data_IF_326589435497
#
_entry.id   IF_326589435497
#
_cell.length_a   1.000
_cell.length_b   1.000
_cell.length_c   1.000
_cell.angle_alpha   90.00
_cell.angle_beta   90.00
_cell.angle_gamma   90.00
#
_symmetry.space_group_name_H-M   'P 1'
#
loop_
_entity.id
_entity.type
_entity.pdbx_description
1 polymer ?
#
# COMPACT_ATOMS: atom_id res chain seq x y z
N UNK A 1 2.39 12.59 24.30
CA UNK A 1 2.47 11.08 24.76
C UNK A 1 0.85 10.16 24.42
N UNK A 2 0.33 10.20 25.12
CA UNK A 2 -1.69 9.39 24.95
C UNK A 2 -2.16 9.40 24.32
N UNK A 3 -2.43 10.83 22.80
CA UNK A 3 -2.58 11.00 22.04
C UNK A 3 -2.06 10.25 20.61
N UNK A 4 -0.93 9.95 20.53
CA UNK A 4 -0.48 9.26 19.51
C UNK A 4 -0.71 7.83 19.62
N UNK A 5 -1.00 7.35 20.94
CA UNK A 5 -1.06 5.69 21.36
C UNK A 5 -2.99 5.82 20.96
N UNK A 6 -3.72 6.52 21.14
CA UNK A 6 -5.24 6.27 20.70
C UNK A 6 -5.82 6.16 19.16
N UNK A 7 -4.77 7.18 18.20
CA UNK A 7 -4.82 7.37 16.55
C UNK A 7 -4.40 5.91 16.57
N UNK A 8 -3.45 5.60 16.84
CA UNK A 8 -2.82 4.08 16.42
C UNK A 8 -3.32 3.04 16.80
N UNK A 9 -4.09 3.01 17.48
CA UNK A 9 -4.71 2.25 18.38
C UNK A 9 -6.55 2.12 17.21
N UNK A 10 -6.96 3.55 17.17
CA UNK A 10 -7.87 3.02 16.25
C UNK A 10 -7.45 2.90 14.35
N UNK A 11 -6.53 3.15 14.36
CA UNK A 11 -6.09 2.87 12.89
C UNK A 11 -5.81 1.51 12.49
N UNK A 12 -5.13 0.49 13.89
CA UNK A 12 -5.17 -0.60 13.80
C UNK A 12 -6.53 -1.60 14.12
N UNK A 13 -7.24 -0.89 14.90
CA UNK A 13 -8.95 -1.24 14.98
C UNK A 13 -9.62 -1.36 13.66
N UNK A 14 -9.41 -0.24 12.27
CA UNK A 14 -10.03 -0.45 11.39
C UNK A 14 -9.97 -1.31 10.56
N UNK A 15 -7.91 -1.56 10.18
CA UNK A 15 -7.47 -2.38 9.55
C UNK A 15 -8.21 -3.96 9.86
N UNK A 16 -8.00 -4.24 11.23
CA UNK A 16 -9.10 -5.47 11.98
C UNK A 16 -10.33 -5.69 11.44
N UNK A 17 -10.74 -4.52 11.43
CA UNK A 17 -12.50 -4.74 11.11
C UNK A 17 -12.53 -5.04 9.67
N UNK A 18 -11.76 -4.06 8.92
CA UNK A 18 -12.12 -4.17 7.46
C UNK A 18 -11.85 -5.60 6.86
N UNK A 19 -10.57 -5.93 7.66
CA UNK A 19 -9.66 -7.47 6.69
C UNK A 19 -10.97 -8.25 6.81
N UNK A 20 -11.71 -8.31 8.41
CA UNK A 20 -12.14 -9.94 8.34
C UNK A 20 -13.98 -9.54 8.03
N UNK A 21 -14.06 -8.43 6.84
CA UNK A 21 -15.41 -8.34 6.09
C UNK A 21 -14.89 -9.53 4.90
N UNK A 22 -15.95 -9.69 4.66
CA UNK A 22 -16.34 -11.06 3.11
C UNK A 22 -15.82 -9.86 2.31
N UNK A 23 -14.86 -10.86 1.19
CA UNK A 23 -14.26 -9.92 0.37
C UNK A 23 -14.90 -9.08 -0.33
N UNK A 24 -16.34 -9.24 -0.82
CA UNK A 24 -17.00 -8.27 -1.76
C UNK A 24 -17.05 -6.97 -1.16
N UNK A 25 -17.64 -6.90 -0.03
CA UNK A 25 -17.83 -5.65 1.05
C UNK A 25 -16.62 -4.82 0.97
N UNK A 26 -15.03 -5.27 1.61
CA UNK A 26 -14.34 -5.54 1.94
C UNK A 26 -13.64 -4.52 0.72
N UNK A 27 -13.71 -4.89 -0.81
CA UNK A 27 -13.14 -4.34 -2.01
C UNK A 27 -14.19 -3.32 -2.03
N UNK A 28 -15.23 -3.26 -2.02
CA UNK A 28 -16.25 -2.08 -2.37
C UNK A 28 -15.94 -0.91 -1.04
N UNK A 29 -15.94 -1.12 0.15
CA UNK A 29 -15.63 0.02 1.23
C UNK A 29 -14.27 0.23 0.71
N UNK A 30 -12.91 -0.77 0.79
CA UNK A 30 -11.81 0.00 0.09
C UNK A 30 -12.00 0.94 -0.83
N UNK A 31 -12.26 0.36 -2.41
CA UNK A 31 -12.52 1.23 -3.55
C UNK A 31 -12.84 2.81 -2.63
N UNK A 32 -14.11 3.43 -2.05
CA UNK A 32 -14.94 4.09 -2.04
C UNK A 32 -13.71 5.04 -0.93
N UNK A 33 -12.90 4.31 -0.33
CA UNK A 33 -12.05 4.91 0.92
C UNK A 33 -10.67 5.09 0.12
N UNK A 34 -10.07 4.46 -1.12
CA UNK A 34 -9.29 4.85 -1.90
C UNK A 34 -9.77 6.34 -2.91
N UNK A 35 -11.05 6.32 -3.66
CA UNK A 35 -12.07 7.60 -4.02
C UNK A 35 -11.63 8.55 -3.22
N UNK A 36 -12.20 8.55 -2.10
CA UNK A 36 -12.20 9.51 -0.94
C UNK A 36 -10.85 9.84 -0.72
N UNK A 37 -9.67 9.08 -0.67
CA UNK A 37 -8.30 9.43 -0.19
C UNK A 37 -7.53 10.11 -1.42
N UNK A 38 -8.20 10.28 -2.63
CA UNK A 38 -7.96 10.86 -3.56
C UNK A 38 -8.20 12.17 -3.38
N UNK A 39 -9.10 12.30 -2.93
CA UNK A 39 -9.52 14.10 -2.87
C UNK A 39 -9.14 14.67 -1.73
N UNK A 40 -8.55 13.88 -1.06
CA UNK A 40 -7.77 14.94 0.09
C UNK A 40 -6.25 15.64 -0.21
N UNK A 41 -5.72 16.38 0.75
CA UNK A 41 -4.70 17.58 0.25
C UNK A 41 -3.80 16.83 0.69
N UNK A 42 -2.53 16.85 0.70
CA UNK A 42 -1.11 16.21 0.48
C UNK A 42 -0.59 15.82 1.76
N UNK A 43 -1.46 16.70 3.09
CA UNK A 43 -0.69 16.62 4.14
C UNK A 43 -1.56 15.15 4.79
N UNK A 44 -2.87 15.79 4.21
CA UNK A 44 -3.95 14.35 4.89
C UNK A 44 -3.45 13.11 4.20
N UNK A 45 -3.63 13.07 2.66
CA UNK A 45 -2.96 12.04 2.03
C UNK A 45 -1.71 11.38 2.54
N UNK A 46 -0.37 12.12 3.36
CA UNK A 46 0.68 11.60 4.32
C UNK A 46 0.33 11.64 5.25
N UNK A 47 -0.16 11.65 6.10
CA UNK A 47 -0.85 11.12 7.49
C UNK A 47 -1.56 9.65 7.01
N UNK A 48 -2.30 9.95 6.24
CA UNK A 48 -2.85 8.53 6.40
C UNK A 48 -2.13 7.23 6.23
N UNK A 49 -1.62 7.30 5.23
CA UNK A 49 -0.48 6.42 4.71
C UNK A 49 0.65 6.12 5.39
N UNK A 50 1.19 7.36 6.48
CA UNK A 50 2.20 7.11 7.29
C UNK A 50 1.17 6.18 8.83
N UNK A 51 0.17 6.46 8.85
CA UNK A 51 -0.72 6.07 9.57
C UNK A 51 -0.79 4.52 10.01
N UNK A 52 -1.17 3.85 8.40
CA UNK A 52 -1.38 2.69 7.62
C UNK A 52 -0.04 1.90 7.87
N UNK A 53 1.11 2.27 7.48
CA UNK A 53 2.14 1.68 6.91
C UNK A 53 2.81 1.78 8.83
N UNK A 54 2.43 2.68 9.68
CA UNK A 54 2.89 2.49 11.09
C UNK A 54 2.50 1.70 11.84
N UNK A 55 0.67 0.91 11.57
CA UNK A 55 0.14 -0.03 12.00
C UNK A 55 -0.14 -1.26 11.36
N UNK A 56 -0.07 -1.65 10.03
CA UNK A 56 0.00 -2.94 9.22
C UNK A 56 0.72 -3.97 9.91
N UNK A 57 2.24 -3.58 10.57
CA UNK A 57 2.61 -4.76 11.18
C UNK A 57 1.69 -5.01 12.64
N UNK A 58 0.90 -4.81 12.95
CA UNK A 58 0.28 -5.08 14.20
C UNK A 58 -0.96 -6.10 13.78
N UNK A 59 -1.18 -6.00 12.56
CA UNK A 59 -2.38 -6.96 12.50
C UNK A 59 -2.00 -8.29 11.74
N UNK A 60 -2.87 -9.63 11.88
CA UNK A 60 -2.40 -10.72 11.83
C UNK A 60 -2.34 -11.18 10.37
N UNK A 61 -1.37 -11.96 9.54
CA UNK A 61 -0.67 -12.33 8.66
C UNK A 61 -2.22 -12.54 7.30
N UNK A 62 -3.61 -13.41 7.86
CA UNK A 62 -4.57 -13.42 7.64
C UNK A 62 -5.34 -12.29 7.38
N UNK A 63 -5.08 -11.54 8.05
CA UNK A 63 -5.90 -10.24 7.83
C UNK A 63 -4.90 -9.29 7.00
N UNK A 64 -3.79 -9.07 6.95
CA UNK A 64 -3.18 -8.68 5.89
C UNK A 64 -3.38 -8.57 4.93
N UNK A 65 -3.45 -10.05 4.82
CA UNK A 65 -3.43 -10.94 3.07
C UNK A 65 -5.14 -10.77 2.79
N UNK A 66 -5.74 -10.57 3.42
CA UNK A 66 -7.24 -10.34 2.83
C UNK A 66 -7.31 -8.47 2.92
N UNK A 67 -6.70 -7.89 3.37
CA UNK A 67 -6.97 -6.46 3.07
C UNK A 67 -5.72 -6.41 1.81
N UNK A 68 -4.78 -6.69 1.13
CA UNK A 68 -3.72 -6.40 0.22
C UNK A 68 -4.91 -7.31 -1.21
N UNK A 69 -5.08 -8.56 -0.63
CA UNK A 69 -6.23 -8.77 -1.68
C UNK A 69 -7.46 -7.73 -2.41
N UNK A 70 -7.88 -7.11 -1.86
CA UNK A 70 -8.99 -6.10 -2.08
C UNK A 70 -8.29 -4.83 -2.39
N UNK A 71 -6.71 -4.21 -1.88
CA UNK A 71 -6.02 -3.53 -2.11
C UNK A 71 -5.69 -3.76 -3.62
N UNK A 72 -5.07 -4.93 -4.01
CA UNK A 72 -4.61 -4.88 -5.81
C UNK A 72 -6.15 -4.92 -6.68
N UNK A 73 -7.26 -5.57 -5.80
CA UNK A 73 -8.32 -6.23 -6.86
C UNK A 73 -9.12 -4.50 -7.06
N UNK A 74 -8.87 -3.32 -6.25
CA UNK A 74 -9.06 -2.47 -6.61
C UNK A 74 -8.10 -1.28 -7.54
N UNK A 75 -6.86 -1.41 -7.22
CA UNK A 75 -6.19 -0.64 -8.16
C UNK A 75 -5.78 -1.30 -9.60
N UNK A 76 -6.05 -2.55 -9.91
CA UNK A 76 -6.01 -2.92 -11.12
C UNK A 76 -7.15 -2.47 -12.16
N UNK A 77 -8.35 -2.00 -11.45
CA UNK A 77 -9.39 -1.40 -11.98
C UNK A 77 -9.74 -0.56 -11.83
N UNK A 78 -8.62 0.20 -11.81
CA UNK A 78 -8.00 2.21 -11.85
C UNK A 78 -7.59 2.54 -12.81
N UNK A 79 -7.69 3.61 -13.55
CA UNK A 79 -6.85 4.28 -14.32
C UNK A 79 -5.21 4.14 -13.67
N UNK A 80 -4.57 4.42 -14.90
CA UNK A 80 -2.94 4.41 -14.39
C UNK A 80 -2.61 5.88 -13.63
N UNK A 81 -3.73 7.07 -13.72
CA UNK A 81 -3.53 8.34 -12.98
C UNK A 81 -3.40 8.20 -11.30
N UNK A 82 -4.68 7.49 -11.26
CA UNK A 82 -4.94 7.17 -9.85
C UNK A 82 -4.03 6.27 -9.11
N UNK A 83 -3.88 5.35 -9.84
CA UNK A 83 -2.83 3.85 -9.05
C UNK A 83 -1.37 4.78 -9.45
N UNK A 84 -0.45 5.71 -10.01
CA UNK A 84 0.30 6.37 -9.71
C UNK A 84 0.23 7.43 -8.50
N UNK A 85 -0.90 8.25 -8.08
CA UNK A 85 -1.02 8.97 -7.36
C UNK A 85 -0.96 7.90 -5.95
N UNK A 86 -1.68 7.13 -5.56
CA UNK A 86 -2.12 5.93 -4.39
C UNK A 86 -0.59 5.42 -4.42
N UNK A 87 0.21 4.94 -5.26
CA UNK A 87 1.53 4.27 -4.82
C UNK A 87 2.76 5.48 -4.61
N UNK A 88 2.17 6.56 -5.69
CA UNK A 88 3.25 7.61 -5.18
C UNK A 88 3.68 8.20 -4.10
N UNK A 89 2.09 8.68 -3.04
CA UNK A 89 2.55 8.67 -1.90
C UNK A 89 2.57 7.54 -1.05
N UNK A 90 2.24 6.18 -0.96
CA UNK A 90 3.33 5.17 -0.22
C UNK A 90 4.57 4.98 -0.07
N UNK A 91 4.93 5.41 -1.64
CA UNK A 91 6.48 5.36 -1.60
C UNK A 91 7.34 6.35 -1.38
N UNK A 92 6.59 7.67 -1.33
CA UNK A 92 7.06 8.93 -0.18
C UNK A 92 7.14 8.44 0.50
N UNK A 93 5.87 8.11 1.67
CA UNK A 93 6.36 7.79 2.76
C UNK A 93 7.73 6.84 3.37
N UNK A 94 7.95 5.95 2.82
CA UNK A 94 9.33 5.21 2.98
C UNK A 94 10.19 6.20 2.78
N UNK A 95 10.67 6.94 1.50
CA UNK A 95 11.61 7.43 0.96
C UNK A 95 12.27 8.43 1.88
N UNK A 96 11.41 9.27 2.31
CA UNK A 96 11.21 10.21 3.01
C UNK A 96 11.42 10.18 4.73
N UNK A 97 11.63 8.97 4.99
CA UNK A 97 11.08 8.53 6.21
C UNK A 97 12.06 7.58 6.82
N UNK A 98 13.53 7.97 7.04
CA UNK A 98 14.46 6.52 6.65
C UNK A 98 14.22 5.04 8.04
N UNK A 99 13.50 5.90 9.32
CA UNK A 99 12.74 4.80 10.33
C UNK A 99 11.45 3.88 9.84
N UNK A 100 10.81 4.62 9.19
CA UNK A 100 10.27 3.85 8.38
C UNK A 100 10.44 2.39 7.45
N UNK A 101 11.28 3.46 6.78
CA UNK A 101 11.81 2.52 5.88
C UNK A 101 12.87 0.78 6.56
N UNK A 102 13.58 1.39 7.31
CA UNK A 102 14.75 0.73 8.15
C UNK A 102 13.27 -0.68 8.36
N UNK A 103 12.41 -0.48 9.19
CA UNK A 103 11.55 -1.20 9.76
C UNK A 103 10.47 -1.78 9.00
N UNK A 104 10.64 -1.37 7.75
CA UNK A 104 9.54 -2.32 6.58
C UNK A 104 9.78 -3.34 6.53
N UNK A 105 8.62 -4.51 6.51
CA UNK A 105 8.74 -6.05 6.65
C UNK A 105 9.16 -5.76 4.55
N UNK A 106 10.11 -6.69 4.67
CA UNK A 106 10.26 -6.71 3.15
C UNK A 106 9.37 -8.11 2.70
N UNK A 107 9.15 -9.20 3.63
CA UNK A 107 8.63 -10.03 3.14
C UNK A 107 7.27 -9.87 2.19
N UNK A 108 6.28 -8.12 2.58
CA UNK A 108 4.98 -8.06 2.35
C UNK A 108 5.55 -8.13 0.53
N UNK A 109 6.82 -7.51 0.28
CA UNK A 109 7.09 -7.07 -1.42
C UNK A 109 7.02 -8.11 -1.67
N UNK A 110 7.64 -9.44 -1.09
CA UNK A 110 7.48 -10.91 -1.94
C UNK A 110 6.46 -11.29 -1.94
N UNK A 111 5.52 -11.19 -0.87
CA UNK A 111 4.16 -11.55 -0.88
C UNK A 111 3.12 -11.06 -2.00
N UNK A 112 3.35 -9.33 -2.41
CA UNK A 112 2.45 -8.89 -3.46
C UNK A 112 3.09 -9.28 -4.75
N UNK A 113 4.63 -9.59 -5.55
CA UNK A 113 5.04 -10.18 -5.96
C UNK A 113 4.27 -11.44 -6.43
N UNK A 114 3.94 -12.55 -5.30
CA UNK A 114 3.65 -13.60 -6.06
C UNK A 114 2.48 -13.39 -6.09
N UNK A 115 1.73 -12.50 -5.62
CA UNK A 115 -0.21 -12.59 -6.25
C UNK A 115 -0.42 -11.79 -7.02
N UNK A 116 1.16 -10.72 -7.56
CA UNK A 116 1.05 -10.19 -8.72
C UNK A 116 1.45 -11.01 -10.03
N UNK A 117 2.13 -12.13 -9.83
CA UNK A 117 2.28 -13.02 -10.44
C UNK A 117 1.01 -14.14 -11.00
N UNK A 118 0.36 -14.01 -9.84
CA UNK A 118 -1.00 -14.91 -10.48
C UNK A 118 -2.12 -14.08 -11.22
N UNK A 119 -2.01 -12.81 -11.41
CA UNK A 119 -2.47 -11.90 -12.42
C UNK A 119 -2.41 -12.32 -13.64
N UNK A 120 -3.30 -11.53 -14.91
CA UNK A 120 -3.19 -11.69 -16.22
C UNK A 120 -2.31 -10.54 -16.37
N UNK A 121 -1.40 -11.00 -17.26
CA UNK A 121 -0.68 -10.35 -18.18
C UNK A 121 -0.50 -8.95 -18.09
N UNK A 122 -1.62 -8.47 -18.61
CA UNK A 122 -2.32 -7.18 -18.77
C UNK A 122 -2.23 -6.67 -17.36
N UNK A 123 -2.79 -6.75 -16.18
CA UNK A 123 -2.83 -6.43 -15.15
C UNK A 123 -1.13 -6.16 -14.63
N UNK A 124 -0.52 -7.32 -14.64
CA UNK A 124 0.82 -7.22 -14.44
C UNK A 124 1.61 -6.26 -14.99
N UNK A 125 1.50 -5.93 -15.99
CA UNK A 125 1.96 -5.02 -16.72
C UNK A 125 1.82 -3.23 -16.61
N UNK A 126 0.64 -3.66 -16.30
CA UNK A 126 -0.19 -2.19 -15.76
C UNK A 126 0.49 -1.65 -14.57
N UNK A 127 0.67 -2.93 -13.51
CA UNK A 127 1.16 -2.44 -11.93
C UNK A 127 2.35 -2.37 -11.68
N UNK A 128 3.24 -3.43 -12.72
CA UNK A 128 4.66 -2.81 -12.92
C UNK A 128 5.28 -1.80 -13.06
N UNK A 129 4.21 -0.56 -14.22
CA UNK A 129 4.65 0.15 -14.88
C UNK A 129 4.74 1.37 -13.61
N UNK A 130 3.22 0.80 -13.43
CA UNK A 130 3.38 2.07 -12.41
C UNK A 130 3.89 2.46 -11.22
N UNK A 131 4.13 1.27 -10.68
CA UNK A 131 5.48 0.72 -9.62
C UNK A 131 6.75 1.11 -10.41
N UNK A 132 7.18 1.20 -11.34
CA UNK A 132 8.67 1.17 -11.44
C UNK A 132 8.54 2.97 -11.55
N UNK A 133 7.53 3.58 -12.44
CA UNK A 133 7.15 4.80 -12.66
C UNK A 133 7.22 5.67 -11.61
N UNK A 134 6.80 5.29 -10.71
CA UNK A 134 6.42 5.98 -9.45
C UNK A 134 7.63 6.07 -8.55
N UNK A 135 8.29 4.97 -8.30
CA UNK A 135 9.70 4.52 -7.74
C UNK A 135 10.95 5.63 -8.47
N UNK A 136 10.85 5.92 -9.54
CA UNK A 136 11.59 6.31 -10.39
C UNK A 136 11.31 8.04 -10.01
N UNK A 137 10.37 8.53 -9.33
CA UNK A 137 9.81 9.97 -9.04
C UNK A 137 9.79 10.32 -7.76
N UNK A 138 10.65 9.32 -6.93
CA UNK A 138 10.71 9.50 -5.38
C UNK A 138 12.06 10.31 -5.15
N UNK A 139 12.48 10.86 -4.01
CA UNK A 139 13.52 11.39 -3.25
C UNK A 139 14.90 10.20 -3.27
N UNK A 140 14.34 9.06 -3.28
CA UNK A 140 15.44 7.87 -2.71
C UNK A 140 14.97 6.63 -3.89
N UNK A 141 15.05 6.85 -4.94
CA UNK A 141 14.83 5.82 -5.92
C UNK A 141 15.18 4.34 -5.88
N UNK A 142 16.79 4.73 -5.34
CA UNK A 142 17.59 3.28 -5.32
C UNK A 142 17.35 2.62 -3.92
N UNK A 143 17.59 3.36 -2.85
CA UNK A 143 16.44 2.54 -1.72
C UNK A 143 15.46 1.49 -1.98
N UNK A 144 14.48 2.31 -2.83
CA UNK A 144 13.24 1.45 -3.20
C UNK A 144 13.20 0.87 -3.58
N UNK A 145 14.39 0.89 -4.78
CA UNK A 145 14.47 -0.59 -5.69
C UNK A 145 15.21 -1.20 -4.99
N UNK A 146 16.03 -1.26 -3.82
CA UNK A 146 17.02 -2.32 -3.55
C UNK A 146 16.00 -3.56 -2.30
N UNK A 147 14.29 -2.65 -2.24
CA UNK A 147 13.28 -3.38 -1.49
C UNK A 147 12.87 -4.64 -2.62
N UNK A 148 12.75 -4.17 -4.12
CA UNK A 148 12.21 -5.28 -5.12
C UNK A 148 13.23 -6.48 -5.20
N UNK A 149 12.22 -7.63 -5.50
CA UNK A 149 13.29 -8.87 -5.79
C UNK A 149 13.89 -8.88 -7.08
N UNK A 150 14.76 -9.07 -7.12
CA UNK A 150 15.84 -8.78 -8.49
C UNK A 150 14.69 -9.65 -10.04
N UNK A 151 14.37 -10.46 -9.66
CA UNK A 151 13.29 -11.71 -10.83
C UNK A 151 12.05 -10.63 -10.98
N UNK A 152 11.80 -9.73 -10.09
CA UNK A 152 10.36 -8.93 -11.08
C UNK A 152 11.27 -7.74 -11.82
N UNK A 153 12.56 -7.27 -11.58
CA UNK A 153 13.11 -5.97 -12.50
C UNK A 153 13.54 -6.75 -13.64
N UNK A 154 13.37 -7.85 -14.25
CA UNK A 154 13.16 -8.47 -15.45
C UNK A 154 12.08 -8.70 -16.20
#
# INVERSE_FOLDING_TARGET
MKSNNESSQFVESILNILSKLPFGLRTSIMKNRMDEFLSFDDEEKNEIVLNIIMNYPKIDETSLNNLIDSWLSNLVAMPNGKINELLYRYLLMLSINPAVMENFNKDIINKLSSKLEGMSDDNQTKLKNCVFEMILNTPAPDDLLALIPKDLMR
#
